data_IF_908483986440
#
_entry.id   IF_908483986440
#
_cell.length_a   1.000
_cell.length_b   1.000
_cell.length_c   1.000
_cell.angle_alpha   90.00
_cell.angle_beta   90.00
_cell.angle_gamma   90.00
#
_symmetry.space_group_name_H-M   'P 1'
#
loop_
_entity.id
_entity.type
_entity.pdbx_description
1 polymer ?
#
# COMPACT_ATOMS: atom_id res chain seq x y z
N UNK A 1 -65.60 -33.49 -27.31
CA UNK A 1 -66.43 -32.33 -28.57
C UNK A 1 -65.67 -30.60 -27.91
N UNK A 2 -65.16 -30.46 -29.52
CA UNK A 2 -64.62 -29.32 -30.08
C UNK A 2 -65.11 -28.01 -28.94
N UNK A 3 -63.87 -27.01 -28.81
CA UNK A 3 -63.93 -25.81 -29.49
C UNK A 3 -62.09 -25.56 -29.41
N UNK A 4 -61.47 -25.12 -30.90
CA UNK A 4 -60.92 -24.28 -31.27
C UNK A 4 -60.94 -22.88 -31.44
N UNK A 5 -60.02 -21.51 -30.94
CA UNK A 5 -60.38 -20.46 -31.82
C UNK A 5 -58.62 -19.86 -31.69
N UNK A 6 -58.06 -20.12 -32.89
CA UNK A 6 -57.75 -19.09 -33.98
C UNK A 6 -56.95 -18.11 -33.18
N UNK A 7 -55.73 -17.09 -33.57
CA UNK A 7 -54.90 -17.22 -34.80
C UNK A 7 -54.35 -16.01 -34.73
N UNK A 8 -52.93 -15.84 -35.03
CA UNK A 8 -52.45 -14.50 -35.31
C UNK A 8 -51.20 -14.37 -35.14
N UNK A 9 -50.30 -14.57 -36.76
CA UNK A 9 -48.88 -13.29 -36.48
C UNK A 9 -48.99 -12.22 -37.97
N UNK A 10 -48.61 -11.30 -37.73
CA UNK A 10 -47.52 -11.18 -38.08
C UNK A 10 -46.82 -9.55 -37.54
N UNK A 11 -45.17 -9.65 -37.95
CA UNK A 11 -44.73 -8.89 -38.61
C UNK A 11 -44.58 -7.55 -38.28
N UNK A 12 -43.14 -6.55 -37.50
CA UNK A 12 -42.69 -5.48 -37.85
C UNK A 12 -42.33 -4.22 -36.81
N UNK A 13 -40.90 -4.09 -36.65
CA UNK A 13 -40.37 -3.14 -37.01
C UNK A 13 -38.95 -2.75 -36.08
N UNK A 14 -37.89 -2.88 -37.03
CA UNK A 14 -36.26 -3.02 -36.73
C UNK A 14 -35.98 -1.05 -36.01
N UNK A 15 -35.84 -1.48 -35.20
CA UNK A 15 -34.65 -0.07 -35.14
C UNK A 15 -33.38 -0.14 -33.19
N UNK A 16 -32.71 0.39 -33.81
CA UNK A 16 -31.75 0.02 -32.33
C UNK A 16 -31.61 1.34 -30.98
N UNK A 17 -31.09 0.57 -30.13
CA UNK A 17 -30.90 1.79 -29.12
C UNK A 17 -28.85 1.68 -29.35
N UNK A 18 -29.18 3.56 -29.07
CA UNK A 18 -27.82 4.32 -29.25
C UNK A 18 -26.98 3.51 -27.96
N UNK A 19 -25.79 3.89 -27.94
CA UNK A 19 -24.79 3.79 -26.77
C UNK A 19 -25.01 5.43 -25.95
N UNK A 20 -25.72 5.23 -25.14
CA UNK A 20 -25.08 6.21 -24.16
C UNK A 20 -24.65 5.63 -22.62
N UNK A 21 -22.85 5.98 -22.92
CA UNK A 21 -21.95 6.37 -21.46
C UNK A 21 -22.56 6.43 -20.36
N UNK A 22 -23.14 6.66 -19.46
CA UNK A 22 -23.29 6.86 -18.37
C UNK A 22 -21.63 7.10 -17.54
N UNK A 23 -21.75 8.11 -16.67
CA UNK A 23 -20.18 8.02 -15.97
C UNK A 23 -20.29 7.31 -14.85
N UNK A 24 -19.70 6.35 -14.22
CA UNK A 24 -19.76 5.93 -13.28
C UNK A 24 -19.54 6.78 -12.06
N UNK A 25 -19.89 6.07 -10.78
CA UNK A 25 -19.88 7.27 -9.70
C UNK A 25 -18.30 6.90 -9.16
N UNK A 26 -17.48 7.76 -8.96
CA UNK A 26 -15.95 7.50 -8.43
C UNK A 26 -16.00 6.83 -7.25
N UNK A 27 -15.54 5.59 -6.85
CA UNK A 27 -15.37 5.12 -5.61
C UNK A 27 -15.32 6.22 -4.21
N UNK A 28 -16.05 6.10 -3.49
CA UNK A 28 -15.92 6.99 -2.32
C UNK A 28 -15.07 6.38 -1.40
N UNK A 29 -13.82 6.35 -1.37
CA UNK A 29 -13.00 5.46 -0.63
C UNK A 29 -13.10 5.95 0.81
N UNK A 30 -14.04 7.03 1.66
CA UNK A 30 -14.14 7.27 2.84
C UNK A 30 -14.63 6.24 3.80
N UNK A 31 -15.27 5.09 3.28
CA UNK A 31 -16.20 4.86 4.63
C UNK A 31 -15.27 3.13 4.70
N UNK A 32 -14.12 2.55 4.28
CA UNK A 32 -13.58 1.58 4.77
C UNK A 32 -12.50 1.66 5.68
N UNK A 33 -12.04 2.73 6.45
CA UNK A 33 -11.64 2.34 7.48
C UNK A 33 -11.99 1.88 8.85
N UNK A 34 -11.98 0.62 9.23
CA UNK A 34 -12.35 0.01 10.23
C UNK A 34 -12.53 0.78 11.98
N UNK A 35 -13.69 1.29 12.71
CA UNK A 35 -13.96 1.54 13.16
C UNK A 35 -12.88 1.22 14.28
N UNK A 36 -11.46 2.40 14.51
CA UNK A 36 -10.77 2.54 15.12
C UNK A 36 -10.72 2.00 16.81
N UNK A 37 -10.40 1.14 17.64
CA UNK A 37 -10.61 1.30 18.44
C UNK A 37 -9.30 2.46 19.55
N UNK A 38 -10.32 3.48 20.28
CA UNK A 38 -9.50 4.82 20.42
C UNK A 38 -7.88 4.79 21.14
N UNK A 39 -7.46 3.59 21.50
CA UNK A 39 -6.42 3.71 22.37
C UNK A 39 -5.24 3.00 21.01
N UNK A 40 -5.35 2.44 19.76
CA UNK A 40 -4.45 2.78 18.76
C UNK A 40 -4.12 2.99 17.90
N UNK A 41 -2.84 3.41 18.62
CA UNK A 41 -2.67 5.00 17.20
C UNK A 41 -1.42 4.00 16.27
N UNK A 42 -1.91 3.82 14.74
CA UNK A 42 -1.59 3.67 14.22
C UNK A 42 -0.85 4.94 13.18
N UNK A 43 0.72 5.53 13.82
CA UNK A 43 0.92 6.56 13.19
C UNK A 43 1.45 6.28 11.40
N UNK A 44 1.59 7.18 11.14
CA UNK A 44 1.60 7.24 9.64
C UNK A 44 3.30 7.85 9.26
N UNK A 45 3.32 7.70 7.96
CA UNK A 45 4.99 8.30 7.44
C UNK A 45 5.45 9.79 8.11
N UNK A 46 4.45 10.44 8.40
CA UNK A 46 4.19 12.12 8.59
C UNK A 46 3.80 12.24 9.95
N UNK A 47 4.30 11.41 10.67
CA UNK A 47 4.02 12.10 12.47
C UNK A 47 4.73 13.28 12.40
N UNK A 48 3.43 14.30 12.58
CA UNK A 48 4.08 15.91 13.61
C UNK A 48 4.78 15.57 14.54
N UNK A 49 5.95 16.32 15.10
CA UNK A 49 6.90 16.37 16.57
C UNK A 49 6.95 18.04 16.33
N UNK A 50 5.94 17.89 17.88
CA UNK A 50 6.34 19.45 18.26
C UNK A 50 7.76 19.41 19.51
N UNK A 51 7.81 20.51 19.29
CA UNK A 51 8.86 20.80 20.56
C UNK A 51 9.02 19.95 21.90
N UNK A 52 7.94 20.25 22.08
CA UNK A 52 8.30 19.53 23.50
C UNK A 52 7.66 17.68 23.60
N UNK A 53 7.37 17.27 21.98
CA UNK A 53 7.30 15.54 22.38
C UNK A 53 8.43 15.50 21.70
N UNK A 54 9.36 16.44 21.01
CA UNK A 54 11.18 15.78 20.59
C UNK A 54 11.65 15.76 22.12
N UNK A 55 11.65 16.87 23.36
CA UNK A 55 11.84 16.49 24.39
C UNK A 55 11.96 15.40 25.12
N UNK A 56 10.80 15.10 24.92
CA UNK A 56 10.12 13.91 26.12
C UNK A 56 11.01 12.61 25.23
N UNK A 57 10.98 12.73 23.86
CA UNK A 57 11.87 11.97 23.10
C UNK A 57 13.46 11.89 23.76
N UNK A 58 13.61 12.83 23.95
CA UNK A 58 15.49 12.88 24.03
C UNK A 58 15.32 12.91 25.61
N UNK A 59 14.70 12.94 26.58
CA UNK A 59 14.64 12.47 28.09
C UNK A 59 14.06 10.91 28.03
N UNK A 60 13.26 10.35 27.48
CA UNK A 60 13.15 8.61 26.71
C UNK A 60 14.13 7.87 26.60
N UNK A 61 15.04 8.72 25.76
CA UNK A 61 16.46 8.36 25.33
C UNK A 61 17.55 8.04 26.39
N UNK A 62 17.53 9.29 27.23
CA UNK A 62 18.38 9.19 28.27
C UNK A 62 17.85 8.30 29.58
N UNK A 63 16.64 7.80 29.94
CA UNK A 63 16.17 7.48 30.62
C UNK A 63 16.18 5.82 30.44
N UNK A 64 16.14 5.12 28.87
CA UNK A 64 16.24 3.92 28.89
C UNK A 64 17.38 3.81 27.74
N UNK A 65 18.86 3.15 28.29
CA UNK A 65 19.42 3.66 27.73
C UNK A 65 20.17 2.47 26.47
N UNK A 66 20.55 2.28 25.40
CA UNK A 66 21.43 1.76 25.01
C UNK A 66 22.01 0.37 25.01
N UNK A 67 22.23 0.19 26.25
CA UNK A 67 23.24 -0.88 26.97
C UNK A 67 21.81 -1.42 27.98
N UNK A 68 20.82 -1.26 28.54
CA UNK A 68 20.06 -1.79 29.31
C UNK A 68 18.74 -2.52 28.58
N UNK A 69 18.30 -1.93 27.57
CA UNK A 69 17.50 -2.03 26.51
C UNK A 69 17.39 -2.39 25.40
N UNK A 70 16.96 -3.81 24.71
CA UNK A 70 16.87 -3.55 23.68
C UNK A 70 16.06 -2.66 23.11
N UNK A 71 16.25 -2.41 21.49
CA UNK A 71 15.14 -1.20 20.93
C UNK A 71 13.90 -1.12 20.77
N UNK A 72 13.35 -2.51 20.36
CA UNK A 72 11.85 -3.19 20.86
C UNK A 72 11.78 -2.27 21.51
N UNK A 73 12.14 -2.84 23.42
CA UNK A 73 11.13 -2.38 24.47
C UNK A 73 11.54 -1.34 24.71
N UNK A 74 12.86 -0.18 24.41
CA UNK A 74 13.04 1.11 24.75
C UNK A 74 11.89 1.85 23.98
N UNK A 75 11.63 1.67 22.81
CA UNK A 75 10.91 2.50 21.95
C UNK A 75 9.25 2.27 22.41
N UNK A 76 8.80 1.07 23.23
CA UNK A 76 7.47 0.93 23.63
C UNK A 76 7.44 1.80 25.13
N UNK A 77 8.84 1.51 25.68
CA UNK A 77 8.84 2.64 26.87
C UNK A 77 8.72 4.02 26.17
N UNK A 78 9.23 4.42 25.45
CA UNK A 78 9.20 5.95 25.18
C UNK A 78 7.64 6.25 24.69
N UNK A 79 7.59 5.55 23.29
CA UNK A 79 5.67 6.15 23.38
C UNK A 79 4.52 5.76 23.63
N UNK A 80 4.94 5.11 25.33
CA UNK A 80 4.04 5.23 26.36
C UNK A 80 4.27 6.16 27.09
N UNK A 81 4.62 7.49 26.99
CA UNK A 81 5.43 8.37 27.48
C UNK A 81 4.73 9.94 26.17
N UNK A 82 4.62 9.73 25.01
CA UNK A 82 4.32 10.50 24.05
C UNK A 82 3.29 10.80 23.70
N UNK A 83 1.96 11.13 24.01
CA UNK A 83 0.77 10.65 23.43
C UNK A 83 0.55 11.38 22.02
N UNK A 84 -0.12 10.06 21.47
CA UNK A 84 -0.31 10.37 19.92
C UNK A 84 1.28 10.14 19.03
N UNK A 85 1.81 9.40 19.63
CA UNK A 85 3.02 9.11 18.95
C UNK A 85 3.12 8.06 19.24
N UNK A 86 3.39 6.70 18.29
CA UNK A 86 3.17 5.17 18.31
C UNK A 86 5.40 4.89 18.19
N UNK A 87 5.22 3.32 18.53
CA UNK A 87 6.58 2.86 18.22
C UNK A 87 7.06 3.13 17.13
N UNK A 88 6.76 3.12 15.77
CA UNK A 88 7.09 3.45 14.74
C UNK A 88 7.56 4.87 14.30
N UNK A 89 6.60 6.02 14.94
CA UNK A 89 7.19 7.09 15.13
C UNK A 89 8.69 7.51 15.87
N UNK A 90 8.53 6.90 16.84
CA UNK A 90 9.70 6.80 18.05
C UNK A 90 10.87 6.49 17.00
N UNK A 91 10.94 5.10 16.31
CA UNK A 91 11.92 4.46 16.11
C UNK A 91 12.40 5.27 14.62
N UNK A 92 11.89 5.78 13.65
CA UNK A 92 11.64 6.63 12.90
C UNK A 92 12.28 8.22 13.49
N UNK A 93 12.21 8.78 13.95
CA UNK A 93 12.89 10.00 14.38
C UNK A 93 13.96 9.45 15.24
N UNK A 94 14.29 8.71 16.03
CA UNK A 94 15.36 8.45 16.66
C UNK A 94 16.37 8.23 15.57
N UNK A 95 16.18 7.21 14.57
CA UNK A 95 17.12 7.38 13.35
C UNK A 95 17.17 8.27 12.42
N UNK A 96 16.00 9.62 12.25
CA UNK A 96 16.81 10.45 12.03
C UNK A 96 17.83 11.32 12.96
N UNK A 97 17.40 11.85 13.99
CA UNK A 97 18.74 12.05 14.77
C UNK A 97 19.94 11.41 14.90
N UNK A 98 19.95 9.95 14.91
CA UNK A 98 20.83 9.41 14.67
C UNK A 98 21.92 10.01 13.32
N UNK A 99 21.12 9.78 12.07
CA UNK A 99 21.73 10.22 11.03
C UNK A 99 21.95 12.50 10.61
N UNK A 100 21.58 12.95 11.77
CA UNK A 100 21.84 14.27 11.61
C UNK A 100 22.96 14.46 13.04
N UNK A 101 23.05 13.59 13.43
CA UNK A 101 24.33 13.70 14.89
C UNK A 101 25.78 12.82 14.49
N UNK A 102 25.50 12.12 12.70
CA UNK A 102 26.66 11.50 12.71
C UNK A 102 27.78 12.58 11.21
N UNK A 103 28.48 12.83 11.39
CA UNK A 103 29.18 13.71 10.56
C UNK A 103 29.36 13.11 8.93
N UNK A 104 29.40 13.97 8.37
CA UNK A 104 29.23 13.71 6.72
C UNK A 104 29.92 12.85 6.50
N UNK A 105 31.21 12.04 6.85
CA UNK A 105 32.44 11.24 6.55
C UNK A 105 31.98 10.01 6.87
N UNK A 106 30.89 9.49 7.60
CA UNK A 106 30.30 8.15 7.69
C UNK A 106 29.31 7.63 7.18
N UNK A 107 28.58 8.79 6.18
CA UNK A 107 27.23 8.46 5.29
C UNK A 107 27.70 7.98 4.07
N UNK A 108 29.35 7.65 3.76
CA UNK A 108 29.63 6.54 2.60
C UNK A 108 29.95 6.01 2.98
N UNK A 109 29.62 5.09 4.20
CA UNK A 109 29.91 3.58 4.36
C UNK A 109 28.56 2.59 4.42
N UNK A 110 27.23 3.30 5.16
CA UNK A 110 26.06 3.00 5.04
C UNK A 110 25.29 3.16 3.55
N UNK A 111 25.88 3.77 2.50
CA UNK A 111 25.12 3.31 1.36
C UNK A 111 25.46 2.45 0.54
N UNK A 112 26.58 1.54 1.18
CA UNK A 112 27.16 0.60 0.51
C UNK A 112 26.66 -0.99 0.39
N UNK A 113 25.72 -1.05 1.44
CA UNK A 113 25.04 -2.48 1.93
C UNK A 113 24.09 -2.57 1.38
N UNK A 114 23.54 -2.21 0.46
CA UNK A 114 22.55 -2.07 -0.41
C UNK A 114 22.76 -2.51 -1.76
N UNK A 115 23.76 -2.22 -1.90
CA UNK A 115 24.55 -2.57 -3.66
C UNK A 115 23.91 -4.51 -3.25
N UNK A 116 22.80 -4.65 -4.40
CA UNK A 116 22.29 -5.57 -4.98
C UNK A 116 23.34 -5.79 -6.02
N UNK A 117 24.13 -6.63 -6.14
CA UNK A 117 24.82 -6.84 -7.65
C UNK A 117 23.83 -6.97 -8.37
N UNK A 118 24.09 -5.73 -9.48
CA UNK A 118 23.56 -5.94 -10.47
C UNK A 118 24.11 -7.27 -11.70
N UNK A 119 23.72 -8.04 -11.60
CA UNK A 119 24.28 -8.92 -12.11
C UNK A 119 23.32 -8.50 -13.75
N UNK A 120 24.28 -8.21 -14.74
CA UNK A 120 23.91 -7.66 -16.02
C UNK A 120 23.79 -8.72 -16.92
N UNK A 121 22.65 -9.46 -17.03
CA UNK A 121 21.76 -9.45 -18.29
C UNK A 121 21.20 -8.95 -18.88
N UNK A 122 21.51 -9.04 -20.30
CA UNK A 122 20.84 -8.23 -21.24
C UNK A 122 19.30 -8.32 -21.40
N UNK A 123 19.47 -6.47 -22.01
CA UNK A 123 17.79 -5.96 -22.30
C UNK A 123 17.73 -6.77 -23.36
N UNK A 124 15.97 -7.26 -23.56
CA UNK A 124 15.40 -7.26 -24.50
C UNK A 124 14.37 -5.54 -24.48
N UNK A 125 14.97 -5.02 -25.16
CA UNK A 125 14.00 -3.43 -25.44
C UNK A 125 12.19 -3.24 -25.40
N UNK A 126 11.74 -3.38 -24.40
CA UNK A 126 10.38 -3.64 -24.20
C UNK A 126 9.72 -1.62 -24.18
N UNK A 127 9.21 -1.18 -25.24
CA UNK A 127 8.80 0.16 -24.99
C UNK A 127 8.27 0.83 -23.83
N UNK A 128 8.36 1.82 -23.20
CA UNK A 128 7.59 2.08 -22.25
C UNK A 128 6.15 2.21 -22.10
N UNK A 129 5.88 1.71 -20.88
CA UNK A 129 4.27 1.13 -21.34
C UNK A 129 3.26 2.82 -21.07
N UNK A 130 2.88 2.64 -21.79
CA UNK A 130 1.38 3.94 -21.90
C UNK A 130 1.09 4.30 -20.40
N UNK A 131 0.81 5.65 -20.01
CA UNK A 131 -0.06 5.35 -19.00
C UNK A 131 -1.13 5.00 -18.75
N UNK A 132 -1.91 4.97 -19.71
CA UNK A 132 -3.57 4.13 -19.56
C UNK A 132 -2.49 2.36 -18.88
N UNK A 133 -1.98 1.92 -19.71
CA UNK A 133 -1.63 0.70 -19.33
C UNK A 133 -1.11 0.73 -17.52
N UNK A 134 -0.26 1.36 -17.43
CA UNK A 134 0.36 1.38 -16.49
C UNK A 134 -0.64 1.79 -15.25
N UNK A 135 -1.72 2.56 -15.59
CA UNK A 135 -2.75 2.76 -14.47
C UNK A 135 -3.95 1.39 -14.47
N UNK A 136 -3.68 0.64 -15.55
CA UNK A 136 -4.65 -0.85 -15.63
C UNK A 136 -4.37 -1.89 -15.06
N UNK A 137 -2.60 -1.76 -14.65
CA UNK A 137 -1.90 -2.69 -13.67
C UNK A 137 -2.43 -1.93 -12.39
N UNK A 138 -2.05 -0.79 -11.51
CA UNK A 138 -2.50 -0.88 -10.71
C UNK A 138 -3.81 -0.96 -10.23
N UNK A 139 -4.92 -0.74 -11.16
CA UNK A 139 -6.08 -1.44 -11.29
C UNK A 139 -6.49 -2.84 -10.91
N UNK A 140 -6.00 -3.25 -11.50
CA UNK A 140 -5.73 -4.96 -11.05
C UNK A 140 -4.96 -4.76 -9.54
N UNK A 141 -4.03 -4.19 -9.46
CA UNK A 141 -3.73 -4.45 -8.01
C UNK A 141 -4.20 -3.80 -6.95
N UNK A 142 -5.18 -3.03 -7.06
CA UNK A 142 -6.19 -3.36 -6.56
C UNK A 142 -7.24 -4.06 -5.87
N UNK A 143 -7.73 -4.62 -7.31
CA UNK A 143 -8.14 -6.14 -7.35
C UNK A 143 -7.83 -6.90 -6.54
N UNK A 144 -6.78 -6.91 -6.91
CA UNK A 144 -6.10 -7.89 -5.98
C UNK A 144 -5.96 -8.41 -4.40
N UNK A 145 -5.54 -7.04 -4.19
CA UNK A 145 -5.83 -6.46 -2.89
C UNK A 145 -7.12 -7.33 -2.62
N UNK A 146 -8.16 -6.29 -2.88
CA UNK A 146 -9.45 -7.13 -2.54
C UNK A 146 -10.13 -8.21 -2.24
N UNK A 147 -9.42 -8.77 -3.48
CA UNK A 147 -9.56 -10.53 -3.63
C UNK A 147 -9.37 -11.31 -2.32
N UNK A 148 -7.99 -10.77 -1.55
CA UNK A 148 -6.82 -11.32 -0.95
C UNK A 148 -7.64 -10.98 0.68
N UNK A 149 -8.00 -10.10 0.85
CA UNK A 149 -8.82 -9.57 1.66
C UNK A 149 -9.90 -10.67 1.89
N UNK A 150 -11.02 -10.41 0.83
CA UNK A 150 -12.15 -11.34 0.91
C UNK A 150 -12.02 -13.10 1.59
N UNK A 151 -10.76 -13.41 0.56
CA UNK A 151 -10.14 -14.78 0.86
C UNK A 151 -9.62 -15.09 2.07
N UNK A 152 -8.77 -14.16 2.91
CA UNK A 152 -8.53 -14.27 4.32
C UNK A 152 -9.23 -13.97 5.44
N UNK A 153 -10.95 -13.32 5.06
CA UNK A 153 -12.13 -13.07 5.76
C UNK A 153 -12.64 -14.23 5.76
N UNK A 154 -12.95 -15.23 4.40
CA UNK A 154 -13.55 -16.51 4.61
C UNK A 154 -12.77 -17.75 5.00
N UNK A 155 -11.43 -17.43 5.16
CA UNK A 155 -10.57 -18.60 6.25
C UNK A 155 -9.87 -19.37 5.12
N UNK A 156 -10.17 -18.47 3.37
CA UNK A 156 -9.60 -19.03 2.27
C UNK A 156 -7.80 -18.80 1.81
N UNK A 157 -7.29 -19.10 2.92
CA UNK A 157 -5.92 -18.34 2.41
C UNK A 157 -4.69 -19.15 1.48
N UNK A 158 -5.18 -20.19 1.33
CA UNK A 158 -4.31 -21.10 0.33
C UNK A 158 -4.96 -20.18 -1.18
N UNK A 159 -6.11 -19.87 -1.33
CA UNK A 159 -6.48 -19.11 -2.83
C UNK A 159 -5.95 -17.83 -2.95
N UNK A 160 -4.40 -17.36 -2.14
CA UNK A 160 -4.36 -16.36 -2.21
C UNK A 160 -3.00 -16.63 -2.73
N UNK A 161 -2.50 -17.71 -3.20
CA UNK A 161 -0.66 -18.09 -3.30
C UNK A 161 -0.81 -17.50 -5.11
N UNK A 162 -2.21 -17.86 -5.85
CA UNK A 162 -2.23 -17.20 -7.60
C UNK A 162 -2.18 -15.75 -7.36
N UNK A 163 -3.23 -15.42 -6.62
CA UNK A 163 -3.53 -13.58 -6.49
C UNK A 163 -2.13 -12.57 -6.34
N UNK A 164 -1.45 -13.34 -5.20
CA UNK A 164 -0.34 -13.10 -4.41
C UNK A 164 1.03 -12.93 -5.73
N UNK A 165 1.42 -14.25 -6.42
CA UNK A 165 1.92 -14.65 -7.78
C UNK A 165 1.50 -12.96 -8.08
N UNK A 166 0.39 -13.17 -9.05
CA UNK A 166 -0.14 -12.17 -9.77
C UNK A 166 0.40 -10.97 -9.61
N UNK A 167 -0.19 -9.86 -8.20
CA UNK A 167 0.12 -8.71 -7.69
C UNK A 167 1.90 -8.55 -7.93
N UNK A 168 2.34 -9.57 -7.20
CA UNK A 168 4.03 -9.79 -7.54
C UNK A 168 4.51 -9.33 -8.82
N UNK A 169 3.72 -9.81 -9.99
CA UNK A 169 4.22 -10.00 -11.43
C UNK A 169 3.88 -8.57 -11.56
N UNK A 170 2.86 -7.87 -11.21
CA UNK A 170 2.43 -6.23 -12.03
C UNK A 170 3.21 -5.39 -10.92
N UNK A 171 3.44 -5.59 -10.14
CA UNK A 171 4.32 -4.87 -9.49
C UNK A 171 5.86 -4.67 -9.92
N UNK A 172 6.47 -5.85 -11.07
CA UNK A 172 7.58 -6.32 -11.74
C UNK A 172 7.02 -5.31 -12.94
N UNK A 173 6.38 -5.60 -13.15
CA UNK A 173 6.48 -5.06 -14.67
C UNK A 173 5.83 -3.73 -14.30
N UNK A 174 5.53 -3.10 -13.60
CA UNK A 174 5.29 -1.62 -13.29
C UNK A 174 6.47 -0.93 -12.93
N UNK A 175 7.26 -1.69 -12.05
CA UNK A 175 8.86 -1.08 -11.69
C UNK A 175 9.84 -0.99 -12.79
N UNK A 176 9.88 -2.26 -13.80
CA UNK A 176 10.58 -2.07 -15.28
C UNK A 176 9.73 -1.15 -16.11
N UNK A 177 8.46 -1.36 -15.88
CA UNK A 177 8.10 0.31 -16.74
C UNK A 177 7.82 1.41 -16.29
N UNK A 178 8.77 1.79 -15.39
CA UNK A 178 9.18 3.20 -14.59
C UNK A 178 9.87 3.68 -14.90
N UNK A 179 11.05 2.73 -14.54
CA UNK A 179 12.51 2.09 -14.16
C UNK A 179 13.25 2.93 -15.66
N UNK A 180 12.54 2.58 -16.46
CA UNK A 180 12.65 2.59 -18.15
C UNK A 180 12.32 3.90 -18.30
N UNK A 181 12.12 5.05 -17.76
CA UNK A 181 11.47 6.05 -18.18
C UNK A 181 12.57 7.16 -17.94
#
# INVERSE_FOLDING_TARGET
MTMATSSGMPSGFTTPLATKSAPLPAPQTSDFLPSISPGVVYSTAHAAWTMHETQLLRRGLADFPADRYDNVTRYIKIAATIPGKCVRDVAFKVKALAAESASASDREVFTKRMRVDHNSAELPSSSPLSDAQLAAILQDNALAINTMRTNLLNGRATENRDVMMRFRGNCQTFVTAYVGR
#
